data_IF_750046186036
#
_entry.id   IF_750046186036
#
_cell.length_a   1.000
_cell.length_b   1.000
_cell.length_c   1.000
_cell.angle_alpha   90.00
_cell.angle_beta   90.00
_cell.angle_gamma   90.00
#
_symmetry.space_group_name_H-M   'P 1'
#
loop_
_entity.id
_entity.type
_entity.pdbx_description
1 polymer ?
#
# COMPACT_ATOMS: atom_id res chain seq x y z
N UNK A 1 4.54 29.73 -20.96
CA UNK A 1 3.87 28.34 -20.38
C UNK A 1 5.91 27.98 -20.57
N UNK A 2 5.81 27.51 -18.55
CA UNK A 2 6.61 27.45 -18.16
C UNK A 2 7.48 25.77 -18.53
N UNK A 3 9.41 25.90 -18.63
CA UNK A 3 9.94 25.08 -18.66
C UNK A 3 9.44 23.53 -18.27
N UNK A 4 8.33 23.46 -17.31
CA UNK A 4 7.91 22.51 -16.70
C UNK A 4 6.73 22.05 -17.07
N UNK A 5 6.43 23.07 -17.75
CA UNK A 5 4.74 22.13 -18.57
C UNK A 5 5.16 21.70 -19.94
N UNK A 6 6.41 21.91 -20.45
CA UNK A 6 6.70 21.83 -21.95
C UNK A 6 7.46 20.18 -21.63
N UNK A 7 7.92 20.22 -20.40
CA UNK A 7 8.54 18.92 -20.09
C UNK A 7 7.69 17.92 -20.27
N UNK A 8 6.04 17.95 -19.71
CA UNK A 8 4.91 16.99 -19.51
C UNK A 8 4.78 16.59 -20.94
N UNK A 9 4.53 17.69 -21.97
CA UNK A 9 4.36 17.42 -23.15
C UNK A 9 5.46 16.00 -23.97
N UNK A 10 6.33 15.79 -23.30
CA UNK A 10 7.53 14.54 -24.04
C UNK A 10 7.18 13.53 -23.20
N UNK A 11 6.15 13.61 -22.29
CA UNK A 11 5.71 12.40 -21.50
C UNK A 11 4.41 11.92 -22.51
N UNK A 12 4.22 12.15 -23.82
CA UNK A 12 2.88 12.17 -24.24
C UNK A 12 2.94 11.25 -25.34
N UNK A 13 2.41 10.12 -25.72
CA UNK A 13 2.44 8.97 -26.37
C UNK A 13 1.46 8.43 -27.28
N UNK A 14 1.69 7.68 -28.48
CA UNK A 14 -0.10 7.43 -28.88
C UNK A 14 0.58 5.70 -29.34
N UNK A 15 -1.17 4.88 -29.42
CA UNK A 15 -0.48 3.66 -29.23
C UNK A 15 -0.95 3.28 -31.01
N UNK A 16 -0.90 4.30 -32.02
CA UNK A 16 -0.94 4.40 -33.74
C UNK A 16 0.42 5.64 -34.17
N UNK A 17 0.72 5.32 -34.96
CA UNK A 17 2.02 6.32 -35.49
C UNK A 17 1.40 7.34 -35.99
N UNK A 18 1.28 8.67 -34.81
CA UNK A 18 0.75 9.36 -35.52
C UNK A 18 1.36 10.29 -36.96
N UNK A 19 2.03 9.60 -37.45
CA UNK A 19 2.38 10.23 -39.20
C UNK A 19 1.20 10.23 -40.09
N UNK A 20 0.29 8.51 -39.58
CA UNK A 20 -0.59 7.91 -40.57
C UNK A 20 -1.60 7.73 -40.14
N UNK A 21 -2.20 8.22 -38.87
CA UNK A 21 -3.03 7.96 -38.05
C UNK A 21 -3.86 9.26 -37.48
N UNK A 22 -5.23 9.35 -37.25
CA UNK A 22 -6.24 10.37 -37.04
C UNK A 22 -6.71 10.16 -35.62
N UNK A 23 -6.37 8.80 -35.42
CA UNK A 23 -7.50 8.05 -33.96
C UNK A 23 -7.00 9.15 -32.88
N UNK A 24 -7.68 9.15 -31.76
CA UNK A 24 -7.60 9.56 -30.89
C UNK A 24 -7.03 8.30 -29.75
N UNK A 25 -5.61 8.22 -28.85
CA UNK A 25 -5.56 6.78 -28.57
C UNK A 25 -4.39 7.36 -27.30
N UNK A 26 -4.46 8.24 -26.91
CA UNK A 26 -3.61 9.08 -25.47
C UNK A 26 -3.01 8.24 -24.77
N UNK A 27 -1.58 8.17 -24.68
CA UNK A 27 -0.92 7.33 -23.35
C UNK A 27 0.21 8.41 -23.23
N UNK A 28 0.33 8.28 -21.48
CA UNK A 28 0.70 9.17 -21.04
C UNK A 28 1.66 8.42 -19.78
N UNK A 29 2.80 8.75 -19.62
CA UNK A 29 3.76 8.44 -18.93
C UNK A 29 3.67 8.32 -17.55
N UNK A 30 3.52 7.46 -16.65
CA UNK A 30 3.34 8.19 -15.13
C UNK A 30 4.35 7.31 -14.34
N UNK A 31 5.31 6.34 -15.27
CA UNK A 31 6.38 5.85 -13.69
C UNK A 31 7.72 5.52 -15.05
N UNK A 32 8.93 5.27 -14.34
CA UNK A 32 9.80 4.81 -15.01
C UNK A 32 9.81 3.51 -15.63
N UNK A 33 8.98 2.66 -15.63
CA UNK A 33 8.36 1.68 -16.58
C UNK A 33 7.28 1.86 -17.33
N UNK A 34 6.34 2.88 -16.71
CA UNK A 34 4.85 2.31 -16.84
C UNK A 34 4.39 3.55 -17.68
N UNK A 35 3.05 3.13 -18.58
CA UNK A 35 2.40 4.55 -19.35
C UNK A 35 0.82 3.93 -18.61
N UNK A 36 -0.01 5.49 -19.20
CA UNK A 36 -1.59 4.34 -18.65
C UNK A 36 -2.35 5.41 -20.07
N UNK A 37 -3.11 4.68 -19.98
CA UNK A 37 -4.36 4.84 -21.22
C UNK A 37 -5.67 4.34 -20.87
N UNK A 38 -6.63 4.90 -21.80
CA UNK A 38 -7.93 4.49 -20.97
C UNK A 38 -8.47 3.55 -21.51
N UNK A 39 -9.91 2.85 -21.49
CA UNK A 39 -10.32 1.34 -21.19
C UNK A 39 -11.48 1.72 -22.23
N UNK A 40 -11.55 2.28 -23.17
CA UNK A 40 -13.29 2.42 -24.31
C UNK A 40 -12.32 2.56 -25.29
N UNK A 41 -13.18 2.44 -26.29
CA UNK A 41 -13.47 2.35 -27.12
C UNK A 41 -12.06 1.23 -28.17
N UNK A 42 -11.26 1.44 -29.38
CA UNK A 42 -10.72 0.44 -29.84
C UNK A 42 -9.50 0.36 -28.62
N UNK A 43 -9.51 0.92 -27.36
CA UNK A 43 -8.28 0.21 -26.55
C UNK A 43 -8.77 -0.79 -25.84
N UNK A 44 -10.36 -0.98 -25.40
CA UNK A 44 -10.95 -2.09 -24.64
C UNK A 44 -10.93 -3.70 -25.73
N UNK A 45 -10.14 -3.58 -27.04
CA UNK A 45 -9.88 -4.26 -27.45
C UNK A 45 -8.75 -5.59 -26.91
N UNK A 46 -7.86 -4.53 -26.44
CA UNK A 46 -6.47 -5.01 -25.81
C UNK A 46 -6.82 -5.71 -24.67
N UNK A 47 -5.54 -6.90 -24.91
CA UNK A 47 -5.64 -7.96 -23.50
C UNK A 47 -4.07 -7.82 -22.83
N UNK A 48 -4.55 -8.19 -21.58
CA UNK A 48 -3.22 -8.47 -20.91
C UNK A 48 -2.09 -9.44 -21.16
N UNK A 49 -1.08 -9.25 -21.42
CA UNK A 49 -0.24 -9.72 -21.74
C UNK A 49 0.48 -9.43 -23.65
N UNK A 50 -0.63 -8.27 -24.00
CA UNK A 50 -0.48 -8.23 -25.41
C UNK A 50 0.81 -6.94 -25.74
N UNK A 51 1.39 -7.12 -26.66
CA UNK A 51 2.49 -6.32 -27.58
C UNK A 51 2.52 -5.41 -28.39
N UNK A 52 2.38 -4.07 -28.21
CA UNK A 52 2.16 -3.37 -29.18
C UNK A 52 3.49 -2.46 -28.64
N UNK A 53 3.67 -0.95 -29.73
CA UNK A 53 4.29 -0.42 -29.97
C UNK A 53 3.66 1.04 -29.80
N UNK A 54 4.40 2.00 -28.89
CA UNK A 54 4.14 3.46 -28.37
C UNK A 54 5.17 4.21 -28.95
N UNK A 55 4.21 5.32 -29.20
CA UNK A 55 5.21 6.55 -30.45
C UNK A 55 5.35 8.03 -29.33
N UNK A 56 6.02 8.43 -29.20
CA UNK A 56 6.40 9.58 -28.07
C UNK A 56 5.17 11.12 -29.39
N UNK A 57 4.77 11.73 -29.20
CA UNK A 57 3.93 12.42 -29.53
C UNK A 57 4.71 13.70 -30.30
N UNK A 58 5.80 14.42 -29.37
CA UNK A 58 6.54 14.82 -29.76
C UNK A 58 7.72 15.08 -30.55
N UNK A 59 8.38 13.71 -30.42
CA UNK A 59 9.78 12.92 -31.37
C UNK A 59 8.97 11.79 -31.87
N UNK A 60 8.79 12.16 -33.41
CA UNK A 60 7.66 10.65 -34.05
C UNK A 60 9.03 9.64 -33.92
N UNK A 61 9.93 9.79 -33.85
CA UNK A 61 10.98 8.93 -33.87
C UNK A 61 11.07 7.95 -33.03
N UNK A 62 10.87 8.53 -31.63
CA UNK A 62 10.67 7.56 -30.67
C UNK A 62 9.94 6.89 -30.18
N UNK A 63 10.17 5.06 -30.79
CA UNK A 63 8.90 3.98 -30.44
C UNK A 63 9.44 3.10 -29.38
N UNK A 64 8.88 2.74 -28.45
CA UNK A 64 8.75 1.82 -27.43
C UNK A 64 8.05 0.88 -27.31
N UNK A 65 8.69 -0.38 -27.21
CA UNK A 65 7.92 -1.82 -26.82
C UNK A 65 7.13 -1.60 -25.75
N UNK A 66 6.00 -1.96 -25.64
CA UNK A 66 5.45 -2.07 -24.52
C UNK A 66 4.48 -3.44 -25.03
N UNK A 67 4.15 -3.71 -23.53
CA UNK A 67 2.89 -5.23 -23.05
C UNK A 67 1.79 -3.85 -22.12
N UNK A 68 0.60 -4.89 -22.53
CA UNK A 68 -0.52 -4.41 -21.97
C UNK A 68 -0.39 -5.25 -20.65
N UNK A 69 0.21 -4.09 -19.57
CA UNK A 69 0.80 -4.67 -17.83
C UNK A 69 -0.93 -5.52 -16.87
N UNK A 70 -1.79 -4.46 -17.39
CA UNK A 70 -2.87 -4.18 -16.01
C UNK A 70 -4.35 -3.78 -17.07
N UNK A 71 -4.97 -4.18 -17.03
CA UNK A 71 -6.51 -3.43 -17.56
C UNK A 71 -7.52 -3.87 -16.26
N UNK A 72 -8.46 -2.40 -16.29
CA UNK A 72 -9.67 -2.18 -14.81
C UNK A 72 -10.60 -1.55 -15.79
N UNK A 73 -11.45 -2.37 -16.06
CA UNK A 73 -12.74 -1.86 -16.58
C UNK A 73 -13.53 -0.84 -16.25
N UNK A 74 -13.54 -1.32 -14.90
CA UNK A 74 -14.54 -0.25 -13.08
C UNK A 74 -13.82 0.86 -13.27
N UNK A 75 -12.66 1.27 -13.04
CA UNK A 75 -11.67 2.32 -13.72
C UNK A 75 -11.19 2.70 -14.59
N UNK A 76 -11.60 2.32 -15.74
CA UNK A 76 -12.04 2.49 -17.04
C UNK A 76 -9.98 2.88 -17.73
N UNK A 77 -9.40 2.06 -17.39
CA UNK A 77 -8.27 2.17 -17.86
C UNK A 77 -7.46 0.97 -18.18
N UNK A 78 -5.64 1.14 -18.55
CA UNK A 78 -5.18 0.45 -18.80
C UNK A 78 -3.66 0.64 -18.73
N UNK A 79 -2.90 0.18 -18.31
CA UNK A 79 -1.44 0.06 -17.86
C UNK A 79 -0.66 -0.45 -19.07
N UNK A 80 0.23 0.07 -19.42
CA UNK A 80 1.34 -0.27 -20.46
C UNK A 80 2.75 -0.34 -19.45
N UNK A 81 3.63 -1.56 -19.60
CA UNK A 81 4.74 -1.31 -18.86
C UNK A 81 5.83 -1.78 -20.28
N UNK A 82 6.72 -0.90 -20.09
CA UNK A 82 7.92 -1.12 -21.27
C UNK A 82 8.44 -1.97 -21.33
N UNK A 83 8.63 -3.00 -22.70
CA UNK A 83 9.60 -4.10 -22.59
C UNK A 83 11.37 -3.83 -22.34
N UNK A 84 11.85 -5.12 -22.44
CA UNK A 84 13.15 -5.18 -22.18
C UNK A 84 14.10 -3.92 -21.05
N UNK A 85 13.31 -3.99 -20.08
CA UNK A 85 13.55 -2.87 -18.58
C UNK A 85 14.00 -1.69 -19.76
N UNK A 86 13.29 -0.72 -20.35
CA UNK A 86 13.31 0.72 -20.88
C UNK A 86 13.06 1.29 -19.81
N UNK A 87 13.53 2.49 -19.25
CA UNK A 87 13.39 3.58 -18.82
C UNK A 87 12.89 4.98 -19.46
N UNK A 88 11.69 5.30 -19.04
CA UNK A 88 11.53 6.55 -19.78
C UNK A 88 12.69 7.37 -18.99
N UNK A 89 12.84 8.55 -19.50
CA UNK A 89 14.36 9.97 -18.78
C UNK A 89 13.46 10.75 -18.06
N UNK A 90 12.29 10.45 -18.01
CA UNK A 90 11.26 12.02 -17.12
C UNK A 90 9.82 10.67 -16.63
N UNK A 91 9.63 11.63 -15.51
CA UNK A 91 8.44 11.24 -14.87
C UNK A 91 7.68 12.09 -13.85
N UNK A 92 6.23 11.98 -14.74
CA UNK A 92 5.82 13.93 -13.35
C UNK A 92 5.58 13.48 -11.89
N UNK A 93 5.93 14.46 -11.19
CA UNK A 93 5.50 14.55 -9.75
C UNK A 93 3.93 13.77 -9.56
N UNK A 94 3.45 13.40 -8.83
CA UNK A 94 2.44 13.03 -7.95
C UNK A 94 1.42 14.05 -6.91
N UNK A 95 0.36 14.91 -7.31
CA UNK A 95 -0.23 14.91 -6.19
C UNK A 95 -0.18 14.58 -5.18
N UNK A 96 -0.07 15.37 -4.25
CA UNK A 96 0.00 14.46 -2.85
C UNK A 96 -1.70 14.69 -2.35
N UNK A 97 -2.33 16.32 -2.32
CA UNK A 97 -3.64 16.46 -1.88
C UNK A 97 -4.11 17.46 -2.95
N UNK A 98 -5.70 16.86 -2.86
CA UNK A 98 -6.23 17.55 -4.00
C UNK A 98 -7.69 18.49 -3.54
N UNK A 99 -7.79 19.71 -2.58
CA UNK A 99 -9.21 20.33 -2.89
C UNK A 99 -9.43 20.55 -3.65
N UNK A 100 -10.67 21.33 -3.29
CA UNK A 100 -12.22 21.14 -4.70
C UNK A 100 -12.78 22.05 -4.08
N UNK A 101 -13.75 23.39 -4.81
CA UNK A 101 -13.22 23.57 -6.06
C UNK A 101 -12.09 23.84 -6.62
N UNK A 102 -11.06 23.93 -7.49
CA UNK A 102 -9.78 24.69 -8.29
C UNK A 102 -9.48 24.41 -9.49
N UNK A 103 -8.67 25.10 -9.97
CA UNK A 103 -8.16 25.14 -11.19
C UNK A 103 -7.14 24.33 -11.55
N UNK A 104 -7.15 23.80 -13.05
CA UNK A 104 -6.21 22.40 -13.27
C UNK A 104 -5.88 23.17 -14.71
N UNK A 105 -4.70 22.45 -14.81
CA UNK A 105 -3.89 22.43 -16.60
C UNK A 105 -4.57 20.92 -17.09
N UNK A 106 -5.32 21.37 -18.37
CA UNK A 106 -4.92 19.88 -19.18
C UNK A 106 -4.37 19.50 -20.75
N UNK A 107 -3.89 18.89 -20.57
CA UNK A 107 -2.80 18.64 -21.80
C UNK A 107 -3.32 17.02 -22.34
N UNK A 108 -3.83 17.49 -23.68
CA UNK A 108 -4.64 16.66 -24.73
C UNK A 108 -3.85 16.64 -26.24
N UNK A 109 -3.99 16.12 -26.87
CA UNK A 109 -4.18 15.80 -28.19
C UNK A 109 -4.90 16.91 -29.31
N UNK A 110 -4.05 17.51 -29.87
CA UNK A 110 -4.80 18.57 -30.87
C UNK A 110 -5.32 17.17 -32.68
N UNK A 111 -6.38 16.52 -32.16
CA UNK A 111 -7.17 15.60 -33.91
C UNK A 111 -6.41 16.07 -34.64
N UNK A 112 -6.39 17.34 -34.99
CA UNK A 112 -6.46 18.22 -36.85
C UNK A 112 -4.84 17.95 -36.87
N UNK A 113 -4.07 18.09 -35.91
CA UNK A 113 -2.23 18.19 -36.38
C UNK A 113 -1.42 17.17 -35.51
N UNK A 114 -2.37 16.50 -34.29
CA UNK A 114 -1.42 15.83 -33.57
C UNK A 114 -0.26 16.59 -32.70
N UNK A 115 -0.61 17.85 -32.30
CA UNK A 115 0.68 18.08 -31.44
C UNK A 115 -0.29 18.06 -29.89
N UNK A 116 0.24 18.23 -29.11
CA UNK A 116 0.15 18.59 -27.55
C UNK A 116 -0.50 19.73 -27.85
N UNK A 117 -2.16 19.80 -27.00
CA UNK A 117 -2.78 21.07 -26.45
C UNK A 117 -2.70 21.48 -25.22
N UNK A 118 -2.69 22.76 -25.22
CA UNK A 118 -3.08 22.68 -23.35
C UNK A 118 -4.55 23.85 -23.46
N UNK A 119 -4.84 23.01 -22.23
CA UNK A 119 -6.48 24.07 -22.01
C UNK A 119 -6.38 24.20 -20.26
N UNK A 120 -7.51 24.82 -19.80
CA UNK A 120 -7.15 24.94 -18.27
C UNK A 120 -9.22 24.90 -18.08
N UNK A 121 -8.82 24.07 -16.38
CA UNK A 121 -10.75 23.67 -16.39
C UNK A 121 -10.56 24.13 -14.52
N UNK A 122 -11.27 23.48 -14.37
CA UNK A 122 -12.05 23.51 -12.49
C UNK A 122 -12.34 21.86 -12.29
N UNK A 123 -11.81 21.82 -11.46
CA UNK A 123 -11.93 20.71 -10.39
C UNK A 123 -13.38 20.60 -9.83
N UNK A 124 -14.14 20.04 -10.05
CA UNK A 124 -15.97 21.16 -9.71
C UNK A 124 -15.88 20.14 -8.26
N UNK A 125 -15.99 18.90 -7.99
CA UNK A 125 -15.86 18.34 -6.97
C UNK A 125 -15.66 16.85 -6.70
N UNK A 126 -15.42 16.26 -5.64
CA UNK A 126 -15.25 14.64 -5.72
C UNK A 126 -16.45 13.64 -6.04
N UNK A 127 -16.00 12.47 -6.76
CA UNK A 127 -17.14 11.41 -6.41
C UNK A 127 -17.93 10.90 -5.35
N UNK A 128 -18.83 10.21 -5.17
CA UNK A 128 -18.81 9.73 -3.70
C UNK A 128 -18.08 8.79 -3.10
N UNK A 129 -17.14 7.97 -4.09
CA UNK A 129 -16.04 7.07 -3.72
C UNK A 129 -14.92 7.63 -3.79
N UNK A 130 -15.04 8.92 -3.52
CA UNK A 130 -13.84 9.45 -3.54
C UNK A 130 -12.72 9.01 -4.88
N UNK A 131 -12.78 8.37 -6.03
CA UNK A 131 -11.86 7.37 -7.13
C UNK A 131 -11.89 8.68 -8.02
N UNK A 132 -13.05 9.54 -8.72
CA UNK A 132 -13.05 10.32 -9.01
C UNK A 132 -13.10 12.20 -8.88
N UNK A 133 -12.51 12.76 -9.99
CA UNK A 133 -12.98 14.60 -9.73
C UNK A 133 -13.76 14.12 -10.77
N UNK A 134 -14.99 15.32 -10.76
CA UNK A 134 -15.60 15.91 -11.73
C UNK A 134 -14.90 17.08 -12.75
N UNK A 135 -14.61 17.30 -13.84
CA UNK A 135 -14.56 18.51 -14.22
C UNK A 135 -15.29 19.03 -14.98
N UNK A 136 -15.04 20.60 -15.42
CA UNK A 136 -15.78 21.40 -16.21
C UNK A 136 -15.20 21.21 -17.99
N UNK A 137 -14.29 20.50 -18.31
CA UNK A 137 -13.87 21.00 -19.59
C UNK A 137 -14.73 20.32 -20.82
N UNK A 138 -14.52 20.36 -21.74
CA UNK A 138 -14.90 19.25 -23.11
C UNK A 138 -13.73 18.29 -23.16
N UNK A 139 -12.62 18.05 -22.55
CA UNK A 139 -11.80 17.46 -22.58
C UNK A 139 -12.55 15.95 -23.13
N UNK A 140 -11.51 15.26 -23.52
CA UNK A 140 -11.61 13.61 -24.54
C UNK A 140 -10.99 12.74 -23.24
N UNK A 141 -10.99 11.88 -23.70
CA UNK A 141 -10.81 10.10 -22.80
C UNK A 141 -9.11 10.52 -22.91
N UNK A 142 -8.19 9.96 -22.36
CA UNK A 142 -6.71 10.41 -22.12
C UNK A 142 -6.07 11.33 -21.98
N UNK A 143 -6.59 12.41 -22.04
CA UNK A 143 -6.30 13.93 -21.48
C UNK A 143 -6.17 13.84 -19.75
N UNK A 144 -4.62 14.32 -20.06
CA UNK A 144 -4.67 14.80 -18.28
C UNK A 144 -4.49 15.30 -18.30
N UNK A 145 -4.36 15.70 -16.67
CA UNK A 145 -4.85 16.89 -15.79
C UNK A 145 -3.54 17.04 -14.61
N UNK A 146 -2.89 18.37 -14.32
CA UNK A 146 -2.29 18.99 -13.33
C UNK A 146 -2.52 19.66 -13.08
N UNK A 147 -2.24 20.34 -11.81
CA UNK A 147 -1.87 21.86 -10.95
C UNK A 147 -1.26 22.56 -11.55
N UNK A 148 -1.29 23.93 -10.91
CA UNK A 148 -0.12 24.78 -10.90
C UNK A 148 1.30 24.37 -10.64
N UNK A 149 1.59 23.58 -9.96
CA UNK A 149 2.76 22.81 -9.90
C UNK A 149 3.60 21.94 -10.89
N UNK A 150 2.98 21.90 -12.61
CA UNK A 150 2.68 20.54 -12.67
C UNK A 150 2.44 19.22 -12.04
N UNK A 151 2.52 19.29 -11.33
CA UNK A 151 1.79 17.85 -10.60
C UNK A 151 0.71 16.91 -11.44
N UNK A 152 0.92 15.54 -11.75
CA UNK A 152 -0.01 15.24 -11.88
C UNK A 152 -1.25 14.81 -11.13
N UNK A 153 -2.36 15.31 -11.47
CA UNK A 153 -3.90 15.02 -10.65
C UNK A 153 -4.20 13.62 -10.71
N UNK A 154 -4.58 13.46 -12.49
CA UNK A 154 -4.95 12.06 -13.24
C UNK A 154 -5.20 12.51 -14.57
N UNK A 155 -6.28 10.96 -15.01
CA UNK A 155 -6.31 11.37 -16.69
C UNK A 155 -8.08 11.53 -16.66
N UNK A 156 -8.45 11.83 -17.57
CA UNK A 156 -9.76 11.37 -17.91
C UNK A 156 -10.21 10.23 -18.60
N UNK A 157 -10.99 9.43 -17.69
CA UNK A 157 -11.30 8.06 -17.99
C UNK A 157 -13.07 8.13 -19.03
N UNK A 158 -13.71 9.11 -18.74
CA UNK A 158 -15.17 9.09 -18.23
C UNK A 158 -15.62 10.72 -19.06
N UNK A 159 -16.31 10.64 -20.33
CA UNK A 159 -17.28 12.12 -20.06
C UNK A 159 -18.91 11.46 -20.37
N UNK A 160 -19.73 12.11 -19.32
CA UNK A 160 -20.95 11.98 -19.63
C UNK A 160 -21.69 13.31 -19.23
N UNK A 161 -22.88 13.99 -19.21
CA UNK A 161 -23.33 14.95 -19.47
C UNK A 161 -22.71 16.65 -18.98
N UNK A 162 -21.54 16.73 -20.18
CA UNK A 162 -21.00 17.92 -19.92
C UNK A 162 -19.74 17.67 -19.54
N UNK A 163 -19.70 17.06 -18.49
CA UNK A 163 -18.28 16.85 -17.44
C UNK A 163 -17.79 15.81 -18.03
N UNK A 164 -16.55 15.88 -17.12
CA UNK A 164 -15.31 14.98 -17.48
C UNK A 164 -15.13 14.35 -16.10
N UNK A 165 -14.92 13.22 -16.21
CA UNK A 165 -14.55 12.36 -14.65
C UNK A 165 -13.16 11.44 -15.18
N UNK A 166 -12.64 12.34 -14.02
CA UNK A 166 -10.92 12.20 -13.78
C UNK A 166 -10.54 11.48 -12.85
N UNK A 167 -9.82 10.29 -13.69
CA UNK A 167 -9.72 9.09 -12.46
C UNK A 167 -8.11 9.70 -11.80
N UNK A 168 -8.04 9.65 -10.16
CA UNK A 168 -6.87 10.02 -9.74
C UNK A 168 -5.75 9.48 -9.80
N UNK A 169 -4.40 9.81 -9.75
CA UNK A 169 -3.14 9.64 -9.47
C UNK A 169 -2.53 8.66 -8.81
N UNK A 170 -3.36 8.80 -7.49
CA UNK A 170 -3.34 7.75 -6.39
C UNK A 170 -3.88 6.73 -6.76
N UNK A 171 -4.84 6.68 -7.33
CA UNK A 171 -5.52 5.78 -8.25
C UNK A 171 -4.89 4.67 -9.12
N UNK A 172 -4.47 5.56 -10.06
CA UNK A 172 -3.76 5.21 -11.25
C UNK A 172 -2.75 4.03 -10.51
N UNK A 173 -1.99 4.90 -9.74
CA UNK A 173 -0.35 4.34 -9.38
C UNK A 173 -0.96 3.41 -8.05
N UNK A 174 -1.72 3.16 -7.52
CA UNK A 174 -2.31 2.31 -6.39
C UNK A 174 -2.54 1.03 -7.77
N UNK A 175 -3.13 1.12 -8.94
CA UNK A 175 -3.43 0.13 -9.34
C UNK A 175 -2.26 -0.26 -10.40
N UNK A 176 -1.29 0.45 -10.74
CA UNK A 176 0.33 -0.30 -11.05
C UNK A 176 0.95 -1.11 -10.03
N UNK A 177 0.58 -0.48 -8.98
CA UNK A 177 1.18 -1.37 -7.67
C UNK A 177 0.48 -3.42 -7.16
N UNK A 178 -0.76 -2.52 -7.49
CA UNK A 178 -1.44 -4.24 -7.48
C UNK A 178 -1.10 -4.73 -8.26
N UNK A 179 -1.00 -4.45 -9.88
CA UNK A 179 -0.73 -5.50 -10.60
C UNK A 179 0.58 -5.86 -10.62
N UNK A 180 1.57 -5.05 -10.07
CA UNK A 180 3.23 -6.04 -9.51
C UNK A 180 2.62 -6.62 -8.65
N UNK A 181 1.84 -6.37 -7.83
CA UNK A 181 1.91 -7.33 -6.24
C UNK A 181 1.25 -8.91 -7.05
N UNK A 182 0.04 -8.75 -8.37
CA UNK A 182 -0.73 -9.56 -8.40
C UNK A 182 0.55 -10.63 -8.76
N UNK A 183 1.03 -10.30 -10.17
CA UNK A 183 2.39 -11.00 -11.02
C UNK A 183 3.54 -11.57 -9.99
N UNK A 184 3.93 -10.85 -8.68
CA UNK A 184 4.68 -10.94 -7.59
C UNK A 184 3.59 -12.03 -7.04
N UNK A 185 2.23 -12.24 -6.83
CA UNK A 185 1.81 -13.31 -6.05
C UNK A 185 1.72 -15.15 -6.96
N UNK A 186 1.49 -14.49 -7.89
CA UNK A 186 1.18 -15.37 -8.72
C UNK A 186 2.49 -16.15 -9.25
N UNK A 187 3.62 -15.88 -8.91
CA UNK A 187 4.83 -16.28 -8.85
C UNK A 187 5.54 -17.09 -7.51
N UNK A 188 4.94 -16.56 -6.70
CA UNK A 188 5.68 -17.11 -5.00
C UNK A 188 5.33 -18.64 -4.53
N UNK A 189 5.75 -19.04 -4.18
CA UNK A 189 5.78 -20.57 -3.45
C UNK A 189 4.70 -20.26 -2.65
N UNK A 190 4.47 -21.67 -1.96
CA UNK A 190 3.40 -22.13 -0.75
C UNK A 190 3.64 -21.45 0.46
N UNK A 191 2.48 -21.31 1.47
CA UNK A 191 3.26 -20.61 2.42
C UNK A 191 4.23 -22.06 3.76
N UNK A 192 5.74 -21.77 3.66
CA UNK A 192 6.32 -22.34 4.81
C UNK A 192 8.52 -21.47 4.36
N UNK A 193 8.09 -20.96 2.96
CA UNK A 193 9.68 -20.92 3.04
C UNK A 193 9.74 -19.47 3.70
N UNK A 194 10.99 -19.08 4.53
CA UNK A 194 11.50 -18.27 5.37
C UNK A 194 11.83 -17.12 4.50
N UNK A 195 11.67 -16.08 4.32
CA UNK A 195 11.92 -15.29 3.47
C UNK A 195 13.35 -14.67 2.95
N UNK A 196 14.02 -15.06 3.82
CA UNK A 196 15.58 -14.21 3.98
C UNK A 196 16.33 -15.53 4.07
N UNK A 197 17.01 -15.18 2.92
CA UNK A 197 18.39 -16.24 2.67
C UNK A 197 19.23 -16.08 3.83
N UNK A 198 19.00 -15.06 4.45
CA UNK A 198 20.03 -14.79 5.63
C UNK A 198 19.28 -15.35 6.74
N UNK A 199 20.14 -16.79 7.19
CA UNK A 199 19.77 -17.26 8.52
C UNK A 199 19.68 -17.11 9.97
N UNK A 200 21.13 -16.15 9.84
CA UNK A 200 20.95 -15.11 11.21
C UNK A 200 19.93 -13.79 10.99
N UNK A 201 19.48 -13.05 10.39
CA UNK A 201 18.24 -12.32 10.64
C UNK A 201 17.28 -13.18 11.04
N UNK A 202 17.01 -14.74 10.24
CA UNK A 202 15.69 -15.15 10.65
C UNK A 202 15.53 -15.41 12.07
N UNK A 203 16.52 -15.97 12.59
CA UNK A 203 16.81 -16.38 13.93
C UNK A 203 17.04 -14.78 14.91
N UNK A 204 17.28 -14.07 15.05
CA UNK A 204 17.03 -12.80 15.22
C UNK A 204 15.51 -12.59 15.67
N UNK A 205 14.89 -12.36 14.36
CA UNK A 205 13.66 -12.32 14.55
C UNK A 205 12.73 -13.13 15.17
N UNK A 206 13.03 -14.45 14.90
CA UNK A 206 12.40 -15.41 15.56
C UNK A 206 12.38 -15.35 17.33
N UNK A 207 14.04 -14.81 17.61
CA UNK A 207 14.12 -14.29 19.09
C UNK A 207 13.45 -13.27 19.99
N UNK A 208 12.89 -12.29 18.84
CA UNK A 208 12.31 -10.72 19.08
C UNK A 208 10.55 -11.59 20.04
N UNK A 209 9.86 -12.91 19.67
CA UNK A 209 8.50 -13.21 19.72
C UNK A 209 8.47 -14.09 21.41
N UNK A 210 7.68 -13.65 21.93
CA UNK A 210 7.44 -14.02 23.28
C UNK A 210 5.90 -14.59 23.37
N UNK A 211 5.45 -14.91 24.30
CA UNK A 211 4.10 -15.35 24.75
C UNK A 211 4.00 -14.75 26.14
N UNK A 212 2.57 -13.91 26.81
CA UNK A 212 2.56 -13.96 27.37
C UNK A 212 1.61 -14.76 28.80
N UNK A 213 1.58 -16.81 27.84
CA UNK A 213 0.96 -17.26 28.66
C UNK A 213 2.32 -18.61 28.33
N UNK A 214 1.77 -19.16 29.81
CA UNK A 214 3.26 -20.57 29.80
C UNK A 214 2.85 -21.62 28.81
N UNK A 215 4.09 -22.11 28.37
CA UNK A 215 4.21 -22.76 27.27
C UNK A 215 3.13 -23.82 27.34
N UNK A 216 2.86 -24.44 28.75
CA UNK A 216 1.79 -25.43 28.45
C UNK A 216 0.46 -25.17 28.30
N UNK A 217 0.40 -24.05 28.28
CA UNK A 217 -1.04 -23.64 28.08
C UNK A 217 -1.76 -23.96 26.83
N UNK A 218 -3.10 -24.04 26.24
CA UNK A 218 -3.84 -24.04 25.58
C UNK A 218 -4.24 -22.98 23.95
N UNK A 219 -3.45 -22.23 25.10
CA UNK A 219 -4.05 -20.90 24.19
C UNK A 219 -2.50 -19.64 24.76
N UNK A 220 -2.46 -19.52 23.29
CA UNK A 220 -0.88 -18.33 23.11
C UNK A 220 -1.68 -16.77 23.48
N UNK A 221 -0.65 -16.27 23.23
CA UNK A 221 -0.62 -14.49 23.33
C UNK A 221 0.55 -13.93 22.26
N UNK A 222 0.82 -13.47 21.23
CA UNK A 222 2.05 -13.02 20.75
C UNK A 222 2.30 -12.22 21.27
N UNK A 223 3.50 -11.67 21.64
CA UNK A 223 4.39 -10.55 22.38
C UNK A 223 5.69 -10.08 21.59
N UNK A 224 5.92 -9.24 20.91
CA UNK A 224 7.20 -8.88 20.59
C UNK A 224 7.86 -8.16 21.16
N UNK A 225 9.40 -8.00 21.32
CA UNK A 225 10.02 -6.79 22.08
C UNK A 225 10.13 -6.05 20.83
N UNK A 226 10.30 -4.58 21.41
CA UNK A 226 10.40 -3.52 20.84
C UNK A 226 11.82 -2.62 21.07
N UNK A 227 12.13 -3.00 22.30
CA UNK A 227 13.28 -2.18 22.90
C UNK A 227 13.97 -3.30 23.82
N UNK A 228 15.36 -2.65 24.41
CA UNK A 228 15.68 -3.60 25.45
C UNK A 228 15.12 -3.54 26.69
N UNK A 229 14.10 -2.67 27.02
CA UNK A 229 13.10 -2.67 28.09
C UNK A 229 11.91 -3.02 28.05
N UNK A 230 11.30 -2.67 26.54
CA UNK A 230 10.00 -2.40 26.38
C UNK A 230 9.62 -3.71 25.24
N UNK A 231 8.20 -4.02 25.33
CA UNK A 231 7.37 -5.13 24.59
C UNK A 231 5.78 -4.63 24.64
N UNK A 232 5.73 -5.17 22.77
CA UNK A 232 4.71 -5.00 22.82
C UNK A 232 3.39 -5.92 22.33
N UNK A 233 1.86 -5.25 22.75
CA UNK A 233 0.96 -6.83 22.13
C UNK A 233 -0.25 -5.91 22.16
N UNK A 234 -1.30 -6.77 21.35
CA UNK A 234 -2.86 -6.30 21.36
C UNK A 234 -3.42 -5.87 22.86
N UNK A 235 -4.45 -5.01 22.26
CA UNK A 235 -5.11 -4.79 23.71
C UNK A 235 -6.43 -5.54 23.76
N UNK A 236 -7.05 -5.82 22.98
CA UNK A 236 -8.01 -6.53 23.38
C UNK A 236 -7.71 -8.21 23.58
N UNK A 237 -9.37 -8.61 23.99
CA UNK A 237 -8.69 -10.14 24.41
C UNK A 237 -9.24 -10.13 26.19
N UNK A 238 -8.78 -11.46 26.99
CA UNK A 238 -9.05 -11.59 28.36
C UNK A 238 -8.04 -11.01 29.35
N UNK A 239 -8.38 -11.13 30.60
CA UNK A 239 -7.13 -10.71 31.30
C UNK A 239 -6.01 -11.46 31.57
N UNK A 240 -4.93 -11.21 31.76
CA UNK A 240 -4.60 -10.12 33.15
C UNK A 240 -4.24 -9.13 32.15
N UNK A 241 -3.68 -8.77 31.17
CA UNK A 241 -3.51 -7.69 30.25
C UNK A 241 -4.19 -6.16 29.80
N UNK A 242 -5.21 -6.07 30.63
CA UNK A 242 -6.15 -5.25 30.84
C UNK A 242 -6.01 -4.62 32.22
N UNK A 243 -5.18 -5.05 33.05
CA UNK A 243 -4.49 -4.21 34.21
C UNK A 243 -3.60 -3.22 33.87
N UNK A 244 -3.53 -2.39 34.57
CA UNK A 244 -2.27 -1.11 34.53
C UNK A 244 -1.29 -1.59 35.65
N UNK A 245 0.06 -1.74 35.82
CA UNK A 245 0.62 -2.13 36.40
C UNK A 245 0.66 -3.83 37.06
N UNK A 246 -0.44 -4.61 36.37
CA UNK A 246 0.18 -6.49 36.49
C UNK A 246 1.11 -6.93 35.80
N UNK A 247 1.87 -7.24 36.60
CA UNK A 247 3.38 -8.01 36.56
C UNK A 247 3.03 -9.12 35.51
N UNK A 248 3.25 -9.14 34.87
CA UNK A 248 3.55 -10.61 33.54
C UNK A 248 5.05 -11.45 33.73
N UNK A 249 4.94 -12.47 33.46
CA UNK A 249 5.68 -13.57 32.94
C UNK A 249 6.20 -13.53 31.11
N UNK A 250 6.68 -13.16 30.37
CA UNK A 250 7.23 -13.41 29.03
C UNK A 250 7.88 -14.47 28.67
N UNK A 251 7.27 -15.64 28.18
CA UNK A 251 8.36 -16.63 27.89
C UNK A 251 8.26 -16.46 26.21
N UNK A 252 9.70 -16.80 25.73
CA UNK A 252 10.32 -16.87 24.51
C UNK A 252 9.65 -18.01 23.83
N UNK A 253 9.25 -17.76 22.41
CA UNK A 253 8.68 -18.51 21.32
C UNK A 253 9.75 -19.49 21.14
N UNK A 254 11.31 -19.18 21.11
CA UNK A 254 12.36 -19.84 20.16
C UNK A 254 12.52 -20.51 21.26
N UNK A 255 13.08 -20.41 22.38
CA UNK A 255 13.90 -20.95 23.98
C UNK A 255 12.88 -20.50 24.77
N UNK A 256 12.22 -21.48 25.08
CA UNK A 256 10.78 -22.00 25.84
C UNK A 256 11.16 -21.61 27.90
N UNK A 257 12.75 -21.69 27.51
CA UNK A 257 13.49 -22.12 29.37
C UNK A 257 13.24 -20.28 29.78
N UNK A 258 13.67 -19.49 28.07
CA UNK A 258 14.05 -17.83 28.55
C UNK A 258 12.58 -16.94 28.80
N UNK A 259 12.56 -16.62 29.47
CA UNK A 259 11.92 -15.56 30.02
C UNK A 259 12.01 -14.06 31.39
N UNK A 260 11.14 -12.81 30.86
CA UNK A 260 11.62 -11.97 30.90
C UNK A 260 10.46 -11.42 31.65
N UNK A 261 10.05 -10.38 33.25
CA UNK A 261 9.48 -10.01 33.90
C UNK A 261 9.06 -9.14 34.00
N UNK A 262 7.91 -8.46 33.16
CA UNK A 262 7.48 -7.17 33.26
C UNK A 262 6.06 -6.24 33.51
N UNK A 263 6.08 -5.10 33.59
CA UNK A 263 4.80 -4.52 34.19
C UNK A 263 4.27 -3.65 32.86
N UNK A 264 3.13 -4.25 33.08
CA UNK A 264 2.52 -3.09 32.08
C UNK A 264 1.79 -1.96 32.29
N UNK A 265 2.62 -0.56 31.39
CA UNK A 265 2.77 0.72 31.54
C UNK A 265 2.40 1.10 31.24
N UNK A 266 1.16 0.89 29.77
CA UNK A 266 0.55 1.44 28.60
C UNK A 266 -0.80 0.64 28.48
N UNK A 267 -1.86 1.10 28.45
CA UNK A 267 -3.38 0.34 27.54
C UNK A 267 -3.88 1.49 27.09
N UNK A 268 -3.77 1.19 25.46
CA UNK A 268 -4.54 2.13 24.79
C UNK A 268 -5.39 1.24 23.74
N UNK A 269 -7.00 1.58 24.11
CA UNK A 269 -8.14 0.43 23.55
C UNK A 269 -8.57 0.97 22.76
N UNK A 270 -7.97 2.22 22.38
CA UNK A 270 -8.51 3.00 20.48
C UNK A 270 -7.85 1.97 19.64
N UNK A 271 -6.29 2.56 20.03
CA UNK A 271 -5.04 2.16 18.72
C UNK A 271 -4.81 0.49 19.20
N UNK A 272 -5.52 0.24 20.50
CA UNK A 272 -5.83 -1.39 20.85
C UNK A 272 -4.46 -2.58 20.43
N UNK A 273 -3.16 -1.42 21.44
CA UNK A 273 -1.70 -2.04 22.09
C UNK A 273 -2.10 -2.10 23.40
N UNK A 274 -1.38 -2.73 24.29
CA UNK A 274 -0.59 -2.78 25.29
C UNK A 274 1.24 -3.01 25.44
N UNK A 275 0.95 -1.74 25.91
CA UNK A 275 3.11 -1.63 26.01
C UNK A 275 3.25 -1.99 27.77
N UNK A 276 4.13 -2.93 27.51
CA UNK A 276 5.18 -3.40 28.77
C UNK A 276 6.95 -3.19 28.66
N UNK A 277 7.07 -2.75 30.13
CA UNK A 277 8.00 -2.44 30.44
C UNK A 277 8.79 -3.69 31.29
N UNK A 278 9.94 -3.68 31.04
CA UNK A 278 10.55 -5.25 32.35
C UNK A 278 10.76 -4.32 33.48
N UNK A 279 11.10 -5.35 34.47
CA UNK A 279 11.29 -5.21 35.86
C UNK A 279 12.26 -5.04 36.05
N UNK A 280 13.27 -4.65 37.24
CA UNK A 280 14.66 -4.52 37.20
C UNK A 280 15.36 -5.67 37.02
N UNK A 281 16.44 -5.64 36.84
CA UNK A 281 17.10 -7.17 36.48
C UNK A 281 16.89 -7.68 35.20
N UNK A 282 15.24 -7.75 34.28
CA UNK A 282 15.61 -8.09 33.08
C UNK A 282 15.64 -7.10 32.12
N UNK A 283 15.67 -7.93 31.13
CA UNK A 283 16.34 -7.26 29.75
C UNK A 283 15.95 -8.44 28.16
N UNK A 284 15.33 -7.56 27.41
CA UNK A 284 15.28 -8.55 25.78
C UNK A 284 16.51 -8.17 25.01
N UNK A 285 16.94 -9.43 24.72
CA UNK A 285 18.37 -9.29 24.27
C UNK A 285 18.13 -9.02 22.67
N UNK A 286 17.36 -9.39 22.40
CA UNK A 286 16.72 -9.50 20.77
C UNK A 286 15.79 -8.70 20.65
N UNK A 287 15.44 -7.53 19.56
CA UNK A 287 14.70 -6.69 19.52
C UNK A 287 15.01 -5.95 18.34
N UNK A 288 13.80 -5.06 17.38
CA UNK A 288 14.10 -4.75 16.25
C UNK A 288 15.20 -3.60 16.48
N UNK A 289 16.16 -3.22 15.45
CA UNK A 289 16.76 -1.77 15.48
C UNK A 289 16.65 -0.99 14.55
N UNK A 290 15.84 -1.04 14.07
CA UNK A 290 15.18 -0.03 12.95
C UNK A 290 13.83 -0.47 12.81
N UNK A 291 13.04 0.86 12.29
CA UNK A 291 12.20 1.18 12.01
C UNK A 291 11.80 1.65 10.74
N UNK A 292 10.50 1.40 9.89
CA UNK A 292 10.76 2.22 8.65
C UNK A 292 8.73 2.33 8.80
N UNK A 293 8.32 3.04 7.61
CA UNK A 293 7.18 3.62 7.85
C UNK A 293 6.41 3.03 6.52
N UNK A 294 5.32 2.10 6.49
CA UNK A 294 4.94 1.54 5.51
C UNK A 294 4.16 2.40 4.19
N UNK A 295 4.38 1.20 3.10
CA UNK A 295 3.78 2.38 2.29
C UNK A 295 2.80 1.19 1.14
N UNK A 296 2.00 1.47 0.89
CA UNK A 296 1.10 1.02 -0.03
C UNK A 296 1.41 -0.35 -1.28
N UNK A 297 1.85 -1.69 -1.06
CA UNK A 297 1.91 -2.31 -2.30
C UNK A 297 3.27 -2.95 -1.55
N UNK A 298 3.87 -2.42 -0.53
CA UNK A 298 4.83 -3.16 0.37
C UNK A 298 4.89 -4.29 0.85
N UNK A 299 5.92 -5.45 0.49
CA UNK A 299 5.63 -6.85 1.10
C UNK A 299 5.99 -6.69 2.32
N UNK A 300 5.36 -7.33 3.28
CA UNK A 300 5.32 -7.47 4.76
C UNK A 300 5.64 -8.77 5.26
N UNK A 301 6.07 -9.47 6.39
CA UNK A 301 6.21 -10.56 7.23
C UNK A 301 6.23 -10.36 8.00
N UNK A 302 4.70 -11.60 8.39
CA UNK A 302 3.65 -11.78 9.68
C UNK A 302 4.67 -12.39 10.73
N UNK A 303 5.26 -12.66 11.77
CA UNK A 303 6.08 -13.39 12.41
C UNK A 303 5.21 -13.26 14.12
N UNK A 304 4.44 -14.86 14.11
CA UNK A 304 4.03 -14.90 15.60
C UNK A 304 3.92 -16.56 15.90
N UNK A 305 3.52 -17.00 16.89
CA UNK A 305 3.00 -17.94 17.27
C UNK A 305 1.95 -18.74 16.85
N UNK A 306 1.65 -19.41 16.16
CA UNK A 306 0.70 -20.15 15.79
C UNK A 306 -0.15 -21.06 16.83
N UNK A 307 -1.54 -21.84 16.36
CA UNK A 307 -1.98 -22.32 17.06
C UNK A 307 -1.60 -23.85 18.05
N UNK A 308 -0.26 -24.58 17.25
CA UNK A 308 0.14 -24.98 17.68
C UNK A 308 1.77 -24.63 18.19
N UNK A 309 1.70 -23.50 19.08
CA UNK A 309 2.65 -22.93 19.81
C UNK A 309 4.08 -23.26 19.12
N UNK A 310 3.85 -22.99 18.12
CA UNK A 310 5.16 -22.93 16.97
C UNK A 310 4.95 -21.57 16.27
N UNK A 311 6.44 -20.97 16.15
CA UNK A 311 6.83 -19.47 15.23
C UNK A 311 6.39 -20.02 13.60
N UNK A 312 5.65 -19.16 13.60
CA UNK A 312 4.80 -19.01 11.93
C UNK A 312 5.63 -18.23 11.41
N UNK A 313 5.53 -17.89 10.03
CA UNK A 313 6.27 -17.00 9.27
C UNK A 313 4.68 -17.01 7.88
N UNK A 314 4.56 -16.16 7.55
CA UNK A 314 3.26 -15.08 7.07
C UNK A 314 3.70 -13.93 6.08
N UNK A 315 4.03 -14.61 4.51
CA UNK A 315 3.98 -13.13 3.66
C UNK A 315 2.54 -12.65 3.83
N UNK A 316 2.74 -11.10 3.38
CA UNK A 316 1.58 -10.36 3.38
C UNK A 316 1.77 -8.87 2.42
N UNK A 317 1.03 -8.22 1.93
CA UNK A 317 1.45 -6.94 1.36
C UNK A 317 0.73 -6.19 1.43
N UNK A 318 1.37 -4.88 2.14
CA UNK A 318 0.11 -3.84 2.17
C UNK A 318 -0.85 -3.35 1.69
N UNK A 319 -2.17 -3.46 1.39
CA UNK A 319 -3.25 -2.98 0.92
C UNK A 319 -3.32 -1.67 0.50
N UNK A 320 -4.31 -0.71 1.73
CA UNK A 320 -4.49 1.01 1.92
C UNK A 320 -4.57 0.60 3.46
N UNK A 321 -4.52 2.12 3.82
CA UNK A 321 -4.27 2.40 4.95
C UNK A 321 -5.59 3.17 4.97
N UNK A 322 -5.87 2.59 6.68
CA UNK A 322 -7.46 2.74 6.96
C UNK A 322 -7.37 4.83 7.53
N UNK A 323 -8.29 5.21 6.54
CA UNK A 323 -8.70 6.72 6.00
C UNK A 323 -9.48 6.93 7.54
N UNK A 324 -10.44 5.67 8.17
CA UNK A 324 -10.75 6.56 9.25
C UNK A 324 -10.14 6.55 10.75
N UNK A 325 -8.88 5.65 10.80
CA UNK A 325 -7.58 6.01 11.58
C UNK A 325 -6.47 5.80 11.16
N UNK A 326 -5.71 6.77 10.98
CA UNK A 326 -3.96 7.14 10.19
C UNK A 326 -3.01 5.75 10.99
N UNK A 327 -3.44 5.37 11.74
CA UNK A 327 -2.61 4.57 12.70
C UNK A 327 -2.23 2.90 12.07
N UNK A 328 -3.57 2.74 11.15
CA UNK A 328 -3.90 1.26 10.81
C UNK A 328 -3.44 1.08 9.27
N UNK A 329 -3.05 -0.06 9.05
CA UNK A 329 -2.86 -0.45 7.30
C UNK A 329 -3.87 -1.40 7.52
N UNK A 330 -4.45 -2.05 6.05
CA UNK A 330 -4.52 -3.18 6.03
C UNK A 330 -3.89 -3.40 4.64
N UNK A 331 -3.73 -5.20 4.75
CA UNK A 331 -2.91 -6.02 4.55
C UNK A 331 -3.53 -7.26 3.84
N UNK A 332 -2.83 -8.27 2.66
CA UNK A 332 -3.57 -9.34 2.01
C UNK A 332 -2.09 -10.20 3.41
N UNK A 333 -2.53 -11.66 3.90
CA UNK A 333 -2.17 -12.33 4.89
C UNK A 333 -3.00 -13.19 4.94
N UNK A 334 -2.81 -14.48 5.01
CA UNK A 334 -3.30 -15.89 5.17
C UNK A 334 -3.48 -15.88 7.23
N UNK A 335 -3.72 -14.72 8.12
CA UNK A 335 -3.67 -14.28 9.69
C UNK A 335 -4.60 -15.73 9.77
N UNK A 336 -4.47 -16.38 11.05
CA UNK A 336 -5.51 -17.21 11.91
C UNK A 336 -5.67 -16.76 13.04
N UNK A 337 -6.24 -17.10 13.37
CA UNK A 337 -6.89 -17.04 15.23
C UNK A 337 -6.10 -17.31 15.90
N UNK A 338 -4.95 -16.67 16.74
CA UNK A 338 -4.51 -16.43 17.37
C UNK A 338 -2.88 -15.60 16.95
N UNK A 339 -3.28 -15.04 16.04
CA UNK A 339 -2.20 -14.32 15.33
C UNK A 339 -2.06 -13.23 15.45
N UNK A 340 -3.18 -12.30 16.75
CA UNK A 340 -2.96 -11.23 17.29
C UNK A 340 -1.80 -11.30 18.20
N UNK A 341 -0.98 -9.51 17.74
CA UNK A 341 0.12 -9.74 18.78
C UNK A 341 1.30 -9.69 17.99
N UNK A 342 1.32 -10.61 16.76
CA UNK A 342 2.53 -10.72 15.71
C UNK A 342 2.99 -9.66 15.36
N UNK A 343 4.41 -9.86 15.20
CA UNK A 343 5.57 -8.81 14.73
C UNK A 343 5.06 -8.86 13.19
N UNK A 344 5.16 -7.23 12.40
CA UNK A 344 4.92 -7.12 11.40
C UNK A 344 6.33 -6.68 10.74
N UNK A 345 7.09 -7.19 10.22
CA UNK A 345 8.55 -6.45 9.31
C UNK A 345 8.64 -6.62 8.02
N UNK A 346 9.69 -5.97 7.59
CA UNK A 346 10.04 -5.62 5.94
C UNK A 346 11.19 -6.87 6.07
N UNK A 347 11.41 -6.79 4.65
CA UNK A 347 12.90 -8.01 3.71
C UNK A 347 13.92 -7.52 4.69
N UNK A 348 14.21 -6.34 5.09
CA UNK A 348 16.00 -6.28 5.79
C UNK A 348 15.48 -5.81 7.68
N UNK A 349 14.77 -6.33 7.81
CA UNK A 349 14.41 -6.82 9.45
C UNK A 349 13.66 -5.88 10.14
N UNK A 350 13.27 -4.74 9.60
CA UNK A 350 12.58 -3.57 9.73
C UNK A 350 11.26 -3.54 10.20
N UNK A 351 11.28 -3.35 12.04
CA UNK A 351 9.64 -2.89 12.17
C UNK A 351 8.63 -2.10 11.42
N UNK A 352 7.87 -2.63 10.95
CA UNK A 352 6.46 -1.79 10.47
C UNK A 352 5.05 -1.91 11.12
N UNK A 353 5.21 -2.69 12.02
CA UNK A 353 3.88 -2.83 13.00
C UNK A 353 3.57 -3.65 13.23
N UNK A 354 2.30 -3.67 14.10
CA UNK A 354 1.85 -5.45 14.41
C UNK A 354 0.56 -5.50 14.13
N UNK A 355 0.24 -6.74 13.64
CA UNK A 355 -1.41 -7.32 13.95
C UNK A 355 -2.49 -7.28 14.96
N UNK A 356 -3.27 -6.67 14.70
CA UNK A 356 -4.28 -6.46 15.50
C UNK A 356 -5.82 -7.41 15.13
N UNK A 357 -6.23 -6.96 14.64
CA UNK A 357 -7.27 -7.79 14.14
C UNK A 357 -7.57 -8.62 12.59
N UNK A 358 -7.98 -9.47 12.50
CA UNK A 358 -8.75 -10.20 11.16
C UNK A 358 -9.82 -9.86 11.00
N UNK A 359 -10.66 -9.00 9.44
CA UNK A 359 -11.84 -9.71 9.25
C UNK A 359 -11.66 -10.53 8.58
N UNK A 360 -12.72 -11.90 8.93
CA UNK A 360 -13.43 -12.99 8.04
C UNK A 360 -14.27 -12.06 7.83
N UNK A 361 -14.38 -12.71 5.96
CA UNK A 361 -15.66 -12.30 5.71
C UNK A 361 -17.04 -13.74 5.69
N UNK A 362 -18.09 -13.52 6.26
CA UNK A 362 -18.76 -14.27 6.34
C UNK A 362 -19.94 -13.90 5.03
N UNK A 363 -20.26 -14.97 4.60
CA UNK A 363 -21.38 -14.99 3.53
C UNK A 363 -22.33 -14.66 3.98
N UNK A 364 -22.56 -13.37 4.08
CA UNK A 364 -24.04 -12.58 4.53
C UNK A 364 -24.42 -12.13 2.99
N UNK A 365 -26.20 -12.64 3.38
CA UNK A 365 -26.77 -12.37 1.73
C UNK A 365 -27.32 -10.69 2.16
N UNK A 366 -27.12 -10.06 3.32
CA UNK A 366 -27.77 -8.42 2.98
C UNK A 366 -27.25 -7.79 3.26
N UNK A 367 -25.92 -7.48 2.31
CA UNK A 367 -24.77 -6.96 1.93
C UNK A 367 -25.15 -6.58 1.09
N UNK A 368 -25.03 -5.01 0.91
CA UNK A 368 -24.89 -4.30 -0.37
C UNK A 368 -24.15 -4.51 -1.65
N UNK A 369 -24.06 -4.09 -2.80
CA UNK A 369 -23.62 -4.53 -4.08
C UNK A 369 -22.31 -3.86 -3.95
N UNK A 370 -21.83 -2.80 -3.42
CA UNK A 370 -20.71 -2.05 -3.14
C UNK A 370 -19.84 -2.26 -2.00
N UNK A 371 -20.40 -2.63 -1.30
CA UNK A 371 -19.54 -4.05 -0.57
C UNK A 371 -19.30 -5.29 -0.64
N UNK A 372 -20.00 -5.60 -1.58
CA UNK A 372 -19.66 -6.78 -2.43
C UNK A 372 -18.41 -6.56 -3.41
N UNK A 373 -18.56 -5.26 -4.27
CA UNK A 373 -17.47 -4.79 -4.74
C UNK A 373 -16.22 -4.59 -4.25
N UNK A 374 -16.08 -4.45 -2.59
CA UNK A 374 -14.83 -3.57 -1.84
C UNK A 374 -14.55 -5.03 -1.61
N UNK A 375 -15.13 -6.31 -1.44
CA UNK A 375 -15.37 -7.27 -1.48
C UNK A 375 -14.37 -8.46 -2.45
N UNK A 376 -14.63 -7.90 -3.66
CA UNK A 376 -14.40 -8.78 -4.42
C UNK A 376 -12.70 -8.67 -4.84
N UNK A 377 -11.72 -7.22 -4.56
CA UNK A 377 -10.67 -6.65 -5.27
C UNK A 377 -9.65 -7.35 -3.93
N UNK A 378 -10.50 -8.32 -3.21
CA UNK A 378 -9.42 -8.27 -2.00
C UNK A 378 -9.02 -10.43 -1.57
N UNK A 379 -8.13 -10.43 -1.36
CA UNK A 379 -8.17 -11.87 -1.18
C UNK A 379 -8.82 -12.52 0.48
N UNK A 380 -9.05 -13.05 0.53
CA UNK A 380 -10.04 -14.27 1.31
C UNK A 380 -9.85 -13.90 2.78
N UNK A 381 -8.79 -13.47 3.14
CA UNK A 381 -7.79 -13.13 4.26
C UNK A 381 -7.25 -11.67 4.65
N UNK A 382 -7.65 -10.74 4.97
CA UNK A 382 -7.20 -9.37 5.49
C UNK A 382 -6.87 -9.24 7.03
N UNK A 383 -6.08 -8.70 7.34
CA UNK A 383 -5.51 -8.57 8.84
C UNK A 383 -5.57 -6.61 8.78
N UNK A 384 -5.52 -6.28 9.90
CA UNK A 384 -5.63 -4.91 10.37
C UNK A 384 -3.98 -4.65 10.98
N UNK A 385 -3.34 -4.03 10.34
CA UNK A 385 -2.06 -3.18 11.20
C UNK A 385 -2.30 -2.23 12.24
N UNK A 386 -1.55 -2.11 13.10
CA UNK A 386 -1.09 -1.25 13.76
C UNK A 386 0.09 -0.49 13.21
N UNK A 387 0.26 0.07 13.10
CA UNK A 387 1.63 1.06 12.54
C UNK A 387 2.96 1.48 13.67
N UNK A 388 3.81 1.23 13.32
CA UNK A 388 4.79 1.06 14.65
C UNK A 388 4.78 2.68 15.22
N UNK A 389 4.57 3.98 14.56
CA UNK A 389 4.46 4.93 15.04
C UNK A 389 3.09 5.40 16.32
N UNK A 390 2.11 4.45 16.06
CA UNK A 390 1.19 4.62 16.76
C UNK A 390 1.37 3.80 18.70
N UNK A 391 2.70 2.83 18.71
CA UNK A 391 2.69 2.32 19.66
C UNK A 391 4.13 2.61 20.40
N UNK A 392 5.24 3.38 18.99
CA UNK A 392 6.67 3.40 19.13
C UNK A 392 6.48 5.44 19.86
N UNK A 393 6.10 6.41 19.75
CA UNK A 393 6.18 7.59 20.18
C UNK A 393 5.42 7.36 22.07
N UNK A 394 4.03 6.07 22.07
CA UNK A 394 4.01 6.41 23.30
C UNK A 394 5.08 5.70 24.48
N UNK A 395 5.83 4.50 24.11
CA UNK A 395 7.27 4.10 24.33
C UNK A 395 8.11 5.31 24.61
N UNK A 396 8.53 6.32 23.71
CA UNK A 396 9.25 7.25 23.90
C UNK A 396 8.40 8.21 24.99
N UNK A 397 7.51 8.73 24.78
CA UNK A 397 6.76 9.64 26.12
C UNK A 397 6.49 9.08 27.21
N UNK A 398 7.42 7.82 27.68
CA UNK A 398 7.73 7.27 29.13
C UNK A 398 8.86 7.47 29.28
N UNK A 399 9.72 8.06 28.56
CA UNK A 399 11.07 8.47 29.12
C UNK A 399 11.10 9.77 29.52
N UNK A 400 9.93 10.54 29.54
CA UNK A 400 9.97 12.09 30.20
C UNK A 400 9.90 12.55 31.52
N UNK A 401 10.66 11.56 32.37
CA UNK A 401 10.77 11.78 33.45
C UNK A 401 12.75 11.43 34.12
N UNK A 402 13.58 11.61 32.95
CA UNK A 402 14.89 11.81 33.14
C UNK A 402 15.29 12.55 31.78
N UNK A 403 15.99 13.41 32.46
CA UNK A 403 16.85 14.81 31.41
C UNK A 403 18.16 13.66 30.40
N UNK A 404 18.22 14.46 29.75
CA UNK A 404 19.33 13.97 28.56
C UNK A 404 20.33 15.30 28.44
N UNK A 405 21.59 14.76 29.00
CA UNK A 405 22.58 15.46 28.94
C UNK A 405 23.43 15.64 27.50
#
# INVERSE_FOLDING_TARGET
>A
MDQQFRNLEKLMYTLTDPETSDEHDCVFVIGKHHAVTYEEGDHSMLQIGEKGIIYNLLNKEIKLEVNVFYKNVETGILILETLNNHEFDYVPELTSYTIVPRPYHQLSIRQTDRTPLWNTGTLIRKSKGHAYYLGNTDGMLGDVIFDEYATFIGMVVTKREGNIFILKSSIICSNIQTAINEEISLTMPQPDNKPFQDQELVEQVESMIYTSTHPSSEFHRNVFAISKKQACTYAHGRDPLKQMDAVLKLYNAKTPGKHVKVKVTKIDKILDFVLMTCLDGYEFDVYPTATASPYRGQTYYFIGVNEHRKISWKRGVFSYKDHQQDSFFWGTTTALKGDSGGIIINANGHLLGMNTARLKFSDDPSETTEETIKRAAHHPAVSRILLQDGFMLSAQKSKNNIEFV
#
